data_IF_680224500257
#
_entry.id   IF_680224500257
#
_cell.length_a   1.000
_cell.length_b   1.000
_cell.length_c   1.000
_cell.angle_alpha   90.00
_cell.angle_beta   90.00
_cell.angle_gamma   90.00
#
_symmetry.space_group_name_H-M   'P 1'
#
loop_
_entity.id
_entity.type
_entity.pdbx_description
1 polymer ?
#
# COMPACT_ATOMS: atom_id res chain seq x y z
N UNK A 1 20.86 -7.50 21.00
CA UNK A 1 20.62 -9.04 21.62
C UNK A 1 21.08 -9.45 20.95
N UNK A 2 20.94 -10.85 22.17
CA UNK A 2 21.67 -12.42 21.94
C UNK A 2 20.89 -13.24 21.75
N UNK A 3 20.16 -13.56 21.12
CA UNK A 3 19.09 -15.01 21.29
C UNK A 3 19.39 -16.29 20.80
N UNK A 4 19.46 -17.49 21.51
CA UNK A 4 19.60 -18.50 21.30
C UNK A 4 20.86 -18.83 20.64
N UNK A 5 22.59 -17.93 21.02
CA UNK A 5 23.33 -17.67 20.66
C UNK A 5 23.88 -17.11 19.25
N UNK A 6 22.95 -16.47 18.88
CA UNK A 6 23.11 -15.42 17.40
C UNK A 6 22.54 -14.22 18.15
N UNK A 7 23.46 -13.04 17.31
CA UNK A 7 23.21 -11.39 17.89
C UNK A 7 23.11 -11.20 16.18
N UNK A 8 21.43 -10.75 16.86
CA UNK A 8 20.43 -10.00 16.48
C UNK A 8 20.59 -7.95 15.86
N UNK A 9 21.60 -7.86 14.78
CA UNK A 9 21.78 -6.57 14.48
C UNK A 9 20.75 -5.92 12.95
N UNK A 10 20.40 -7.00 12.42
CA UNK A 10 19.12 -6.48 11.32
C UNK A 10 17.95 -6.73 11.40
N UNK A 11 17.02 -6.15 10.38
CA UNK A 11 15.69 -6.94 10.39
C UNK A 11 15.58 -8.18 9.84
N UNK A 12 16.46 -8.53 9.16
CA UNK A 12 16.78 -10.09 8.69
C UNK A 12 16.97 -11.15 9.49
N UNK A 13 18.17 -10.67 10.72
CA UNK A 13 18.50 -11.29 11.90
C UNK A 13 16.95 -11.43 12.99
N UNK A 14 16.78 -10.37 13.37
CA UNK A 14 15.12 -10.40 13.67
C UNK A 14 13.89 -11.77 13.50
N UNK A 15 14.05 -11.36 12.35
CA UNK A 15 12.87 -12.28 11.27
C UNK A 15 13.84 -13.85 11.49
N UNK A 16 15.01 -14.18 11.00
CA UNK A 16 15.09 -15.86 10.77
C UNK A 16 15.79 -16.49 12.21
N UNK A 17 16.37 -15.60 12.68
CA UNK A 17 16.93 -15.95 14.11
C UNK A 17 16.37 -15.73 15.07
N UNK A 18 15.48 -14.34 15.28
CA UNK A 18 14.56 -13.90 16.10
C UNK A 18 12.93 -14.80 16.26
N UNK A 19 12.53 -14.19 15.42
CA UNK A 19 11.11 -14.63 14.81
C UNK A 19 10.82 -16.22 14.98
N UNK A 20 11.56 -16.74 13.96
CA UNK A 20 11.32 -17.60 13.33
C UNK A 20 11.67 -18.74 14.58
N UNK A 21 12.36 -18.79 15.17
CA UNK A 21 13.25 -19.69 16.34
C UNK A 21 11.99 -19.45 17.51
N UNK A 22 11.16 -18.98 17.55
CA UNK A 22 10.04 -18.70 18.26
C UNK A 22 9.32 -20.01 18.11
N UNK A 23 10.09 -21.18 19.14
CA UNK A 23 8.59 -22.64 18.61
C UNK A 23 7.49 -22.47 19.85
N UNK A 24 7.46 -21.56 20.78
CA UNK A 24 6.49 -21.41 21.40
C UNK A 24 5.86 -19.61 21.75
N UNK A 25 4.37 -19.56 22.30
CA UNK A 25 4.53 -18.74 23.02
C UNK A 25 5.20 -18.07 24.26
N UNK A 26 5.44 -18.73 25.12
CA UNK A 26 6.27 -19.07 26.22
C UNK A 26 7.86 -18.36 25.24
N UNK A 27 8.17 -18.69 24.58
CA UNK A 27 9.69 -18.32 23.89
C UNK A 27 9.54 -17.22 23.37
N UNK A 28 8.47 -16.77 22.69
CA UNK A 28 8.50 -15.75 22.06
C UNK A 28 8.03 -14.62 23.06
N UNK A 29 7.23 -14.66 24.15
CA UNK A 29 7.38 -13.53 25.78
C UNK A 29 8.38 -13.51 25.80
N UNK A 30 9.52 -14.84 26.23
CA UNK A 30 10.99 -14.58 26.95
C UNK A 30 11.78 -13.92 25.71
N UNK A 31 11.59 -14.05 24.65
CA UNK A 31 12.09 -13.39 23.55
C UNK A 31 11.98 -11.59 23.77
N UNK A 32 10.42 -11.07 23.67
CA UNK A 32 10.52 -9.71 23.55
C UNK A 32 10.67 -9.33 24.61
N UNK A 33 10.61 -9.95 26.22
CA UNK A 33 10.90 -9.20 27.18
C UNK A 33 12.82 -9.20 27.71
N UNK A 34 13.17 -9.74 26.97
CA UNK A 34 15.07 -9.88 26.65
C UNK A 34 14.82 -8.46 25.47
N UNK A 35 14.15 -8.15 24.50
CA UNK A 35 14.35 -7.56 23.27
C UNK A 35 14.17 -5.98 23.87
N UNK A 36 12.97 -5.64 24.74
CA UNK A 36 12.15 -4.79 25.30
C UNK A 36 13.23 -3.81 26.01
N UNK A 37 14.33 -5.03 26.86
CA UNK A 37 15.07 -3.85 27.54
C UNK A 37 16.49 -3.51 26.93
N UNK A 38 16.59 -4.03 25.82
CA UNK A 38 17.95 -3.62 25.02
C UNK A 38 17.68 -2.26 24.02
N UNK A 39 15.70 -2.15 23.45
CA UNK A 39 15.25 -1.82 22.60
C UNK A 39 14.09 -1.03 22.27
N UNK A 40 13.74 -0.23 22.70
CA UNK A 40 12.83 0.89 23.22
C UNK A 40 11.68 1.05 22.00
N UNK A 41 11.96 0.38 20.64
CA UNK A 41 11.01 0.46 19.52
C UNK A 41 11.04 -1.41 19.59
N UNK A 42 10.83 -2.18 20.08
CA UNK A 42 10.87 -4.02 19.81
C UNK A 42 9.31 -4.14 20.00
N UNK A 43 8.63 -3.12 20.41
CA UNK A 43 7.24 -3.83 20.23
C UNK A 43 6.78 -3.32 18.45
N UNK A 44 6.90 -2.37 18.11
CA UNK A 44 7.20 -1.76 16.82
C UNK A 44 8.30 -2.51 15.65
N UNK A 45 8.99 -2.88 16.16
CA UNK A 45 9.82 -3.47 15.51
C UNK A 45 9.57 -4.57 14.91
N UNK A 46 8.98 -5.54 15.76
CA UNK A 46 8.56 -7.03 15.76
C UNK A 46 6.94 -7.00 15.13
N UNK A 47 5.87 -6.12 15.53
CA UNK A 47 4.86 -5.33 15.02
C UNK A 47 4.92 -5.16 13.49
N UNK A 48 6.07 -4.28 12.95
CA UNK A 48 6.18 -4.20 11.73
C UNK A 48 6.24 -5.14 10.71
N UNK A 49 7.50 -6.56 11.08
CA UNK A 49 8.29 -7.39 10.62
C UNK A 49 7.25 -8.20 10.30
N UNK A 50 6.04 -8.48 10.86
CA UNK A 50 5.22 -9.35 10.63
C UNK A 50 4.53 -9.12 9.67
N UNK A 51 4.51 -8.06 9.37
CA UNK A 51 3.69 -7.85 7.99
C UNK A 51 4.57 -8.14 6.70
N UNK A 52 5.70 -8.63 6.95
CA UNK A 52 6.80 -9.65 5.89
C UNK A 52 6.09 -11.07 5.79
N UNK A 53 5.27 -11.76 7.08
CA UNK A 53 4.59 -13.12 6.85
C UNK A 53 3.44 -13.02 6.27
N UNK A 54 2.70 -14.69 6.64
CA UNK A 54 1.52 -15.23 5.86
C UNK A 54 0.52 -14.39 6.95
N UNK A 55 -0.70 -14.13 6.35
CA UNK A 55 -1.44 -13.77 7.56
C UNK A 55 -1.56 -14.47 8.63
N UNK A 56 -1.73 -15.83 8.46
CA UNK A 56 -1.69 -16.96 9.50
C UNK A 56 -0.43 -16.91 10.28
N UNK A 57 0.81 -16.36 9.92
CA UNK A 57 1.95 -16.34 10.65
C UNK A 57 2.27 -14.69 11.13
N UNK A 58 1.46 -13.84 10.52
CA UNK A 58 1.24 -12.73 11.31
C UNK A 58 0.39 -12.99 12.51
N UNK A 59 -0.85 -13.86 12.56
CA UNK A 59 -1.61 -13.52 13.43
C UNK A 59 -1.09 -13.88 14.85
N UNK A 60 0.10 -15.34 14.06
CA UNK A 60 0.62 -15.84 15.15
C UNK A 60 1.33 -15.30 15.85
N UNK A 61 2.40 -14.41 14.95
CA UNK A 61 3.31 -13.64 16.04
C UNK A 61 2.59 -12.19 16.58
N UNK A 62 1.80 -11.49 16.33
CA UNK A 62 0.81 -10.69 17.28
C UNK A 62 0.38 -11.29 18.43
N UNK A 63 0.30 -12.50 18.46
CA UNK A 63 -0.30 -13.46 19.54
C UNK A 63 0.55 -13.79 20.69
N UNK A 64 1.62 -14.30 19.55
CA UNK A 64 2.49 -15.19 20.79
C UNK A 64 3.15 -14.24 21.23
N UNK A 65 3.77 -12.84 20.31
CA UNK A 65 4.86 -11.86 21.16
C UNK A 65 4.01 -10.66 21.93
N UNK A 66 2.56 -10.44 21.85
CA UNK A 66 1.75 -9.54 22.58
C UNK A 66 2.09 -8.56 21.96
N UNK A 67 2.45 -8.24 20.62
CA UNK A 67 2.55 -6.75 19.87
C UNK A 67 1.52 -6.81 18.60
N UNK A 68 1.39 -5.52 18.50
CA UNK A 68 0.45 -4.41 17.80
C UNK A 68 1.38 -3.90 16.49
N UNK A 69 0.57 -4.30 15.59
CA UNK A 69 1.56 -3.47 14.12
C UNK A 69 1.33 -2.17 14.13
N UNK A 70 2.06 -1.59 14.25
CA UNK A 70 1.96 -0.15 14.27
C UNK A 70 0.98 0.48 12.88
N UNK A 71 0.61 -0.12 11.86
CA UNK A 71 -0.46 0.54 11.31
C UNK A 71 -1.99 -0.07 11.62
N UNK A 72 -1.44 -1.27 11.66
CA UNK A 72 -2.78 -2.31 11.29
C UNK A 72 -3.61 -2.51 12.86
N UNK A 73 -2.84 -2.35 14.00
CA UNK A 73 -2.88 -2.59 15.29
C UNK A 73 -2.83 -4.31 15.45
N UNK A 74 -3.86 -4.98 15.94
CA UNK A 74 -3.80 -6.36 16.15
C UNK A 74 -4.60 -7.23 15.30
N UNK A 75 -5.31 -6.06 14.41
CA UNK A 75 -6.09 -6.92 12.64
C UNK A 75 -5.21 -7.36 11.90
N UNK A 76 -5.43 -8.45 11.43
CA UNK A 76 -5.38 -9.09 10.43
C UNK A 76 -5.50 -8.65 8.97
N UNK A 77 -5.03 -7.51 7.86
CA UNK A 77 -5.49 -7.26 7.20
C UNK A 77 -5.54 -8.22 6.09
N UNK A 78 -6.80 -8.43 5.61
CA UNK A 78 -6.95 -9.31 4.59
C UNK A 78 -5.88 -9.26 3.11
N UNK A 79 -5.89 -9.92 2.28
CA UNK A 79 -4.94 -10.27 1.04
C UNK A 79 -4.92 -8.38 0.49
N UNK A 80 -6.00 -7.80 0.63
CA UNK A 80 -5.88 -6.50 -0.42
C UNK A 80 -5.95 -5.28 0.70
N UNK A 81 -6.03 -5.23 1.88
CA UNK A 81 -5.20 -4.22 2.94
C UNK A 81 -3.93 -4.66 3.02
N UNK A 82 -3.28 -5.59 2.88
CA UNK A 82 -1.57 -6.17 2.72
C UNK A 82 -0.97 -5.41 2.03
N UNK A 83 -1.45 -5.62 0.42
CA UNK A 83 -0.82 -5.25 -1.10
C UNK A 83 -0.84 -3.32 -1.11
N UNK A 84 -2.24 -3.05 -0.31
CA UNK A 84 -2.48 -2.09 -0.30
C UNK A 84 -1.97 -0.87 0.91
N UNK A 85 -1.40 -1.82 2.17
CA UNK A 85 -0.23 -0.97 2.73
C UNK A 85 0.91 -0.62 2.29
N UNK A 86 1.75 -1.57 1.80
CA UNK A 86 2.77 -1.15 0.63
C UNK A 86 2.57 -0.51 -0.41
N UNK A 87 1.00 -0.01 -0.80
CA UNK A 87 0.98 0.67 -2.45
C UNK A 87 0.97 1.74 -1.90
N UNK A 88 -0.05 2.17 -0.59
CA UNK A 88 0.00 3.23 -0.21
C UNK A 88 1.22 3.87 0.63
N UNK A 89 2.35 3.21 0.84
CA UNK A 89 3.87 3.15 1.75
C UNK A 89 4.41 4.02 0.39
N UNK A 90 4.39 2.99 -0.43
CA UNK A 90 5.09 3.70 -1.87
C UNK A 90 4.12 4.65 -2.69
N UNK A 91 3.07 5.39 -2.73
CA UNK A 91 2.41 6.14 -2.94
C UNK A 91 2.68 7.74 -2.22
N UNK A 92 3.00 7.29 -0.83
CA UNK A 92 3.19 8.51 0.14
C UNK A 92 4.91 8.90 0.05
N UNK A 93 5.81 7.73 -0.06
CA UNK A 93 7.16 7.71 -0.35
C UNK A 93 7.56 8.48 -1.74
N UNK A 94 6.80 8.09 -2.85
CA UNK A 94 6.96 9.21 -3.38
C UNK A 94 6.52 10.52 -4.14
N UNK A 95 5.02 10.86 -3.61
CA UNK A 95 4.37 12.26 -3.05
C UNK A 95 5.83 12.58 -2.14
N UNK A 96 6.55 11.92 -1.48
CA UNK A 96 7.92 13.21 -0.36
C UNK A 96 9.22 13.25 -1.33
N UNK A 97 9.14 12.50 -2.55
CA UNK A 97 10.43 12.55 -3.25
C UNK A 97 9.63 13.40 -4.46
N UNK A 98 8.99 14.46 -4.31
CA UNK A 98 8.24 15.05 -5.84
C UNK A 98 7.97 16.03 -5.10
N UNK A 99 7.47 16.53 -4.00
CA UNK A 99 6.98 18.09 -3.92
C UNK A 99 5.91 17.54 -3.43
N UNK A 100 5.35 17.09 -2.57
CA UNK A 100 3.34 17.40 -1.91
C UNK A 100 4.32 16.85 -0.11
N UNK A 101 2.99 17.59 0.63
CA UNK A 101 3.27 17.56 2.12
C UNK A 101 2.33 16.56 2.43
N UNK A 102 2.54 15.98 3.88
CA UNK A 102 1.78 14.82 4.36
C UNK A 102 0.23 16.34 4.52
N UNK A 103 0.24 16.95 4.72
CA UNK A 103 -0.66 17.85 4.64
C UNK A 103 -1.87 17.97 3.50
N UNK A 104 -1.40 17.81 2.14
CA UNK A 104 -2.09 17.14 0.92
C UNK A 104 -2.61 16.46 1.21
N UNK A 105 -2.90 15.38 1.97
CA UNK A 105 -3.35 14.03 2.01
C UNK A 105 -4.36 14.40 3.51
N UNK A 106 -5.83 14.60 3.40
CA UNK A 106 -6.81 15.07 4.50
C UNK A 106 -7.83 14.66 4.61
N UNK A 107 -8.42 12.90 3.70
CA UNK A 107 -8.91 11.92 4.48
C UNK A 107 -8.89 10.60 3.96
N UNK A 108 -8.64 9.80 4.84
CA UNK A 108 -8.65 7.94 4.53
C UNK A 108 -9.82 8.13 5.40
N UNK A 109 -11.04 8.00 4.69
CA UNK A 109 -12.27 7.56 5.20
C UNK A 109 -12.19 5.59 4.59
N UNK A 110 -12.52 5.00 6.09
CA UNK A 110 -13.04 4.01 5.75
C UNK A 110 -14.42 3.61 5.20
N UNK A 111 -14.66 3.55 4.12
CA UNK A 111 -15.87 3.38 3.47
C UNK A 111 -16.05 1.65 3.79
N UNK A 112 -17.45 1.11 3.92
CA UNK A 112 -17.43 -0.11 3.88
C UNK A 112 -17.38 -0.92 2.84
N UNK A 113 -17.11 -0.59 1.72
CA UNK A 113 -16.88 -1.01 0.27
C UNK A 113 -15.06 -0.86 -0.34
N UNK A 114 -14.61 0.06 0.55
CA UNK A 114 -13.46 0.07 0.25
C UNK A 114 -12.34 1.70 1.10
N UNK A 115 -11.24 1.43 0.52
CA UNK A 115 -10.33 2.43 1.30
C UNK A 115 -10.19 3.52 0.05
N UNK A 116 -10.24 4.82 0.69
CA UNK A 116 -9.73 5.70 -0.12
C UNK A 116 -9.25 6.77 0.53
N UNK A 117 -8.46 8.06 -0.05
CA UNK A 117 -7.48 9.22 -0.19
C UNK A 117 -7.83 10.41 -0.72
N UNK A 118 -7.63 11.49 -0.31
CA UNK A 118 -7.86 12.64 -1.30
C UNK A 118 -6.89 13.20 -0.98
N UNK A 119 -5.70 13.70 -2.31
CA UNK A 119 -4.62 14.10 -2.70
C UNK A 119 -5.20 15.71 -2.99
N UNK A 120 -4.37 16.49 -2.54
CA UNK A 120 -4.68 18.30 -2.86
C UNK A 120 -6.09 18.29 -2.77
N UNK A 121 -6.88 17.52 -1.88
CA UNK A 121 -8.36 17.94 -1.49
C UNK A 121 -9.18 18.08 -2.74
N UNK A 122 -8.69 17.48 -4.34
CA UNK A 122 -9.35 17.27 -5.22
C UNK A 122 -9.45 16.05 -5.89
N UNK A 123 -7.56 14.93 -5.62
CA UNK A 123 -7.85 13.56 -6.31
C UNK A 123 -8.57 12.88 -5.40
N UNK A 124 -9.42 12.04 -5.83
CA UNK A 124 -9.84 11.07 -5.17
C UNK A 124 -9.58 9.51 -5.63
N UNK A 125 -8.83 8.61 -4.68
CA UNK A 125 -8.30 7.71 -4.87
C UNK A 125 -8.74 6.43 -4.34
N UNK A 126 -10.24 5.76 -4.73
CA UNK A 126 -10.57 4.52 -4.22
C UNK A 126 -10.21 3.21 -4.52
N UNK A 127 -10.01 1.70 -3.58
CA UNK A 127 -9.38 0.47 -4.13
C UNK A 127 -10.68 -0.36 -4.08
N UNK A 128 -11.09 -1.06 -4.80
CA UNK A 128 -11.89 -2.01 -4.34
C UNK A 128 -11.44 -3.37 -4.59
N UNK A 129 -11.77 -4.43 -3.91
CA UNK A 129 -11.00 -5.73 -4.64
C UNK A 129 -12.52 -6.55 -4.84
N UNK A 130 -12.00 -7.17 -6.37
CA UNK A 130 -13.33 -8.05 -6.93
C UNK A 130 -12.93 -9.67 -5.83
N UNK A 131 -13.89 -9.95 -5.17
CA UNK A 131 -13.76 -11.19 -4.51
C UNK A 131 -14.02 -12.59 -5.47
N UNK A 132 -14.74 -11.79 -6.95
CA UNK A 132 -15.81 -13.05 -7.37
C UNK A 132 -15.36 -13.82 -8.72
N UNK A 133 -13.89 -14.04 -8.83
CA UNK A 133 -13.60 -14.13 -10.43
C UNK A 133 -11.68 -15.07 -10.28
N UNK A 134 -11.63 -14.99 -9.17
CA UNK A 134 -10.48 -15.98 -8.75
C UNK A 134 -8.90 -15.33 -9.85
N UNK A 135 -9.08 -14.04 -10.27
CA UNK A 135 -8.04 -13.68 -10.57
C UNK A 135 -7.61 -12.07 -9.90
N UNK A 136 -6.73 -11.99 -8.55
CA UNK A 136 -6.86 -10.81 -8.13
C UNK A 136 -6.29 -9.52 -8.20
N UNK A 137 -7.70 -8.90 -8.72
CA UNK A 137 -7.46 -7.40 -9.33
C UNK A 137 -7.48 -6.63 -8.60
N UNK A 138 -6.52 -5.90 -8.14
CA UNK A 138 -6.82 -4.52 -7.55
C UNK A 138 -7.51 -3.47 -8.71
N UNK A 139 -8.54 -3.14 -8.17
CA UNK A 139 -9.74 -1.51 -8.76
C UNK A 139 -8.91 -0.38 -8.38
N UNK A 140 -8.21 0.30 -8.83
CA UNK A 140 -7.96 1.95 -8.54
C UNK A 140 -8.84 2.96 -9.00
N UNK A 141 -9.53 3.60 -8.69
CA UNK A 141 -10.22 4.86 -9.18
C UNK A 141 -9.97 6.23 -8.64
N UNK A 142 -9.04 7.01 -9.64
CA UNK A 142 -8.99 8.26 -9.52
C UNK A 142 -9.52 9.11 -9.96
N UNK A 143 -10.21 10.05 -9.62
CA UNK A 143 -11.35 11.07 -9.54
C UNK A 143 -10.88 12.38 -9.47
N UNK A 144 -10.18 13.38 -10.52
CA UNK A 144 -9.93 14.62 -10.37
C UNK A 144 -10.82 15.58 -11.25
N UNK A 145 -10.72 16.91 -10.43
CA UNK A 145 -11.07 18.19 -11.46
C UNK A 145 -10.30 18.40 -13.02
N UNK A 146 -11.02 18.57 -14.08
CA UNK A 146 -10.49 18.59 -15.63
C UNK A 146 -9.76 20.10 -15.73
N UNK A 147 -8.30 19.60 -14.69
CA UNK A 147 -7.38 20.97 -14.75
C UNK A 147 -5.86 19.99 -15.60
N UNK A 148 -5.28 21.35 -16.56
CA UNK A 148 -3.77 20.36 -17.21
C UNK A 148 -2.96 20.48 -16.02
N UNK A 149 -2.74 20.90 -14.99
CA UNK A 149 -2.08 20.66 -14.16
C UNK A 149 -2.07 19.46 -12.90
N UNK A 150 -3.32 18.71 -13.24
CA UNK A 150 -3.67 17.23 -12.04
C UNK A 150 -3.33 15.98 -13.46
N UNK A 151 -2.36 16.54 -14.34
CA UNK A 151 -2.16 15.59 -16.07
C UNK A 151 -1.05 14.75 -15.49
N UNK A 152 -0.61 16.18 -14.85
CA UNK A 152 1.12 15.23 -14.06
C UNK A 152 1.12 14.70 -13.20
N UNK A 153 0.40 15.08 -12.67
CA UNK A 153 -0.13 14.07 -10.77
C UNK A 153 -0.59 12.97 -10.96
N UNK A 154 -2.07 12.92 -12.10
CA UNK A 154 -2.40 11.51 -12.40
C UNK A 154 -1.68 10.91 -13.09
N UNK A 155 -1.28 11.15 -13.94
CA UNK A 155 0.01 10.08 -15.17
C UNK A 155 1.13 9.72 -13.76
N UNK A 156 1.65 10.43 -13.50
CA UNK A 156 2.86 9.81 -11.76
C UNK A 156 1.90 9.09 -11.48
N UNK A 157 0.84 8.54 -10.71
CA UNK A 157 0.56 8.00 -9.88
C UNK A 157 -0.46 6.80 -10.48
N UNK A 158 -0.78 6.54 -11.65
CA UNK A 158 -1.04 5.74 -12.74
C UNK A 158 0.04 4.71 -13.17
N UNK A 159 1.43 5.28 -13.59
CA UNK A 159 2.35 4.09 -13.73
C UNK A 159 2.97 4.04 -12.45
N UNK A 160 2.65 4.60 -11.67
CA UNK A 160 3.30 4.00 -10.11
C UNK A 160 1.93 2.95 -9.73
N UNK A 161 1.11 2.79 -9.61
CA UNK A 161 -0.11 2.03 -9.52
C UNK A 161 -0.37 0.43 -10.79
N UNK A 162 0.68 0.84 -11.49
CA UNK A 162 0.76 0.10 -12.73
C UNK A 162 2.29 -0.61 -12.31
N UNK A 163 2.98 -0.31 -11.55
CA UNK A 163 4.52 -0.58 -11.04
C UNK A 163 5.36 -0.56 -11.81
N UNK A 164 5.07 0.68 -12.85
CA UNK A 164 6.10 0.77 -14.03
C UNK A 164 5.99 2.58 -14.41
N UNK A 165 7.08 3.16 -13.93
CA UNK A 165 7.20 4.57 -13.96
C UNK A 165 7.80 5.44 -15.13
N UNK A 166 7.79 3.95 -16.40
CA UNK A 166 8.45 4.64 -17.66
C UNK A 166 7.09 5.08 -18.40
N UNK A 167 6.25 4.32 -17.88
CA UNK A 167 4.74 4.62 -18.50
C UNK A 167 3.63 6.00 -18.16
N UNK A 168 4.54 6.57 -17.49
CA UNK A 168 3.95 8.17 -16.92
C UNK A 168 3.94 9.26 -18.38
N UNK A 169 4.78 9.00 -19.16
CA UNK A 169 4.13 10.30 -20.49
C UNK A 169 3.01 9.24 -21.53
N UNK A 170 3.01 8.30 -21.39
CA UNK A 170 2.11 7.24 -22.14
C UNK A 170 0.80 7.87 -21.58
N UNK A 171 0.46 7.71 -20.18
CA UNK A 171 -0.83 7.68 -19.48
C UNK A 171 -0.98 9.67 -19.50
N UNK A 172 0.01 10.30 -19.36
CA UNK A 172 0.21 11.67 -19.70
C UNK A 172 -0.43 12.27 -20.83
N UNK A 173 -0.07 11.74 -22.25
CA UNK A 173 -0.19 11.46 -23.74
C UNK A 173 -2.33 11.46 -23.47
N UNK A 174 -2.57 10.36 -23.28
CA UNK A 174 -3.99 9.63 -23.08
C UNK A 174 -4.86 10.61 -22.02
N UNK A 175 -4.51 11.15 -20.99
CA UNK A 175 -5.15 12.29 -20.12
C UNK A 175 -5.16 13.57 -20.83
N UNK A 176 -4.05 13.84 -21.50
CA UNK A 176 -4.31 15.25 -22.42
C UNK A 176 -5.21 14.86 -24.02
N UNK A 177 -5.32 13.54 -24.66
CA UNK A 177 -6.31 13.52 -25.66
C UNK A 177 -7.79 13.28 -24.71
N UNK A 178 -7.82 12.93 -24.00
CA UNK A 178 -8.98 12.97 -23.41
C UNK A 178 -9.61 13.92 -23.06
N UNK A 179 -8.77 14.74 -22.23
CA UNK A 179 -9.24 16.19 -22.12
C UNK A 179 -9.40 16.92 -23.44
N UNK A 180 -8.87 17.12 -24.10
CA UNK A 180 -9.21 17.66 -25.55
C UNK A 180 -10.39 17.32 -26.26
N UNK A 181 -10.45 16.22 -26.74
CA UNK A 181 -11.28 15.32 -27.19
C UNK A 181 -13.00 14.68 -26.30
N UNK A 182 -12.92 14.99 -25.23
CA UNK A 182 -14.17 14.45 -24.50
C UNK A 182 -14.50 12.99 -24.57
N UNK A 183 -13.77 12.13 -24.75
CA UNK A 183 -13.59 11.05 -25.16
C UNK A 183 -13.48 10.06 -24.00
N UNK A 184 -13.68 8.75 -23.88
CA UNK A 184 -12.85 7.55 -23.29
C UNK A 184 -12.03 6.92 -23.98
N UNK A 185 -10.77 6.84 -23.38
CA UNK A 185 -9.53 6.22 -23.68
C UNK A 185 -9.37 4.90 -22.87
N UNK A 186 -8.67 3.36 -22.98
CA UNK A 186 -8.37 2.60 -22.62
C UNK A 186 -7.46 2.26 -23.55
N UNK A 187 -6.04 1.77 -22.60
CA UNK A 187 -5.42 0.75 -22.48
C UNK A 187 -4.70 0.18 -21.47
N UNK A 188 -4.66 -0.94 -21.91
CA UNK A 188 -3.67 -2.33 -21.78
C UNK A 188 -2.32 -2.17 -21.53
N UNK A 189 -1.84 -2.47 -20.55
CA UNK A 189 -0.51 -2.46 -19.84
C UNK A 189 -0.37 -4.36 -19.56
N UNK A 190 1.23 -4.50 -19.48
CA UNK A 190 1.73 -5.94 -19.01
C UNK A 190 1.32 -6.11 -17.66
N UNK A 191 1.06 -5.36 -16.59
CA UNK A 191 1.02 -5.38 -15.55
C UNK A 191 -1.02 -5.27 -15.29
N UNK A 192 -1.44 -4.75 -16.09
CA UNK A 192 -2.50 -3.97 -15.28
C UNK A 192 -3.43 -3.49 -16.48
N UNK A 193 -4.30 -2.47 -16.61
CA UNK A 193 -5.21 -1.71 -17.70
C UNK A 193 -5.48 -0.27 -16.89
N UNK A 194 -5.33 0.85 -18.37
CA UNK A 194 -6.07 2.22 -17.78
C UNK A 194 -7.16 2.42 -18.43
N UNK A 195 -8.25 3.17 -17.85
CA UNK A 195 -9.17 3.32 -18.57
C UNK A 195 -9.78 5.00 -18.32
N UNK A 196 -9.72 5.91 -18.77
CA UNK A 196 -9.70 7.29 -18.72
C UNK A 196 -10.68 7.80 -19.27
N UNK A 197 -11.66 8.29 -18.78
CA UNK A 197 -13.09 9.35 -18.88
C UNK A 197 -13.26 10.72 -18.07
N UNK A 198 -14.37 11.04 -18.84
CA UNK A 198 -14.91 12.86 -18.41
C UNK A 198 -16.08 11.96 -17.50
N UNK A 199 -16.37 12.46 -16.56
CA UNK A 199 -17.52 12.21 -15.89
C UNK A 199 -17.91 13.78 -15.02
N UNK A 200 -19.01 14.62 -15.97
CA UNK A 200 -19.84 15.29 -15.45
C UNK A 200 -18.16 16.58 -15.41
N UNK A 201 -17.60 17.32 -14.19
CA UNK A 201 -16.63 18.22 -14.41
C UNK A 201 -15.16 17.07 -14.08
N UNK A 202 -15.17 16.09 -13.87
CA UNK A 202 -14.08 14.93 -13.45
C UNK A 202 -13.42 14.26 -14.35
N UNK A 203 -12.27 14.49 -14.28
CA UNK A 203 -11.49 13.47 -15.12
C UNK A 203 -12.01 11.92 -13.62
N UNK A 204 -11.90 10.99 -14.27
CA UNK A 204 -11.76 9.45 -14.04
C UNK A 204 -10.79 8.55 -14.39
N UNK A 205 -10.38 8.26 -14.24
CA UNK A 205 -8.75 7.53 -14.14
C UNK A 205 -9.49 5.91 -13.58
N UNK A 206 -9.72 4.96 -14.06
CA UNK A 206 -9.65 3.28 -13.45
C UNK A 206 -8.38 2.83 -14.21
N UNK A 207 -7.73 2.22 -13.25
CA UNK A 207 -6.88 1.25 -12.93
C UNK A 207 -6.96 -0.19 -12.64
N UNK A 208 -6.79 -1.15 -13.24
CA UNK A 208 -7.29 -2.64 -13.04
C UNK A 208 -5.83 -3.28 -12.94
N UNK A 209 -4.91 -3.55 -11.72
CA UNK A 209 -3.54 -4.14 -11.65
C UNK A 209 -4.05 -5.82 -11.61
N UNK A 210 -3.22 -6.25 -12.28
CA UNK A 210 -3.38 -7.76 -12.19
C UNK A 210 -2.32 -8.28 -11.45
N UNK A 211 -2.65 -8.40 -10.51
CA UNK A 211 -1.61 -9.34 -8.83
C UNK A 211 -1.66 -11.27 -9.77
N UNK A 212 0.06 -11.09 -10.00
CA UNK A 212 0.71 -12.48 -10.23
C UNK A 212 0.47 -13.01 -9.35
#
# INVERSE_FOLDING_TARGET
MIWKGKELKTIEDLMWYGIDQCESPEEAQEFMRQYRQENPDADSNVGYVSGYYSSEEMERILQWFGVAHPKFGTKIPNAAETFYGLGFEAAINLLRKGNYSADDITNINQDLDGFGFTLKKSVVLKSVTNDSSGAYGIFNVLKAPIDQSIVRDVGILSAHILGDDTLKDIVEELLIEVIKVKSVREKVFKYGEVKIAIEEDNLVVTITQILK
#
